data_IF_121973115207
#
_entry.id   IF_121973115207
#
_cell.length_a   1.000
_cell.length_b   1.000
_cell.length_c   1.000
_cell.angle_alpha   90.00
_cell.angle_beta   90.00
_cell.angle_gamma   90.00
#
_symmetry.space_group_name_H-M   'P 1'
#
loop_
_entity.id
_entity.type
_entity.pdbx_description
1 polymer ?
#
# COMPACT_ATOMS: atom_id res chain seq x y z
N UNK A 1 11.58 39.02 -14.19
CA UNK A 1 12.33 38.98 -12.83
C UNK A 1 11.90 38.37 -11.85
N UNK A 2 12.77 37.95 -11.22
CA UNK A 2 12.55 36.07 -10.52
C UNK A 2 12.04 36.83 -9.13
N UNK A 3 10.98 36.38 -8.28
CA UNK A 3 9.83 36.86 -7.84
C UNK A 3 9.99 35.30 -6.74
N UNK A 4 10.22 33.98 -7.52
CA UNK A 4 9.98 32.96 -6.62
C UNK A 4 9.77 32.78 -5.38
N UNK A 5 9.25 32.41 -4.54
CA UNK A 5 9.04 32.23 -2.95
C UNK A 5 9.49 33.52 -2.24
N UNK A 6 8.72 34.98 -2.73
CA UNK A 6 8.85 36.37 -2.45
C UNK A 6 7.35 36.48 -2.61
N UNK A 7 6.91 37.02 -1.57
CA UNK A 7 5.19 37.67 -1.24
C UNK A 7 5.27 39.06 -0.72
N UNK A 8 5.39 40.28 -1.36
CA UNK A 8 4.62 41.55 -1.23
C UNK A 8 3.37 41.36 0.21
N UNK A 9 3.54 41.98 1.36
CA UNK A 9 2.94 42.13 2.17
C UNK A 9 2.78 43.79 2.46
N UNK A 10 1.64 44.73 2.06
CA UNK A 10 1.82 45.92 2.23
C UNK A 10 3.30 46.54 1.42
N UNK A 11 3.89 47.27 2.34
CA UNK A 11 5.38 47.81 1.95
C UNK A 11 6.71 46.73 1.97
N UNK A 12 6.35 45.25 2.91
CA UNK A 12 7.02 44.38 3.61
C UNK A 12 7.51 43.01 2.78
N UNK A 13 8.67 42.68 2.23
CA UNK A 13 8.74 41.42 1.39
C UNK A 13 8.89 39.79 2.47
N UNK A 14 8.52 39.07 2.02
CA UNK A 14 7.90 37.75 3.33
C UNK A 14 8.31 37.00 1.98
N UNK A 15 9.74 35.49 2.33
CA UNK A 15 9.73 34.78 2.26
C UNK A 15 8.99 33.68 2.07
N UNK A 16 8.55 32.88 1.38
CA UNK A 16 7.27 31.63 1.45
C UNK A 16 7.46 30.58 0.38
N UNK A 17 7.68 29.31 1.33
CA UNK A 17 8.56 28.73 0.74
C UNK A 17 8.02 27.22 1.11
N UNK A 18 8.27 26.07 0.37
CA UNK A 18 7.63 24.82 1.10
C UNK A 18 9.29 24.10 1.11
N UNK A 19 9.94 24.06 2.58
CA UNK A 19 10.98 23.60 3.03
C UNK A 19 11.04 22.22 3.76
N UNK A 20 11.56 20.97 3.56
CA UNK A 20 11.05 19.69 3.91
C UNK A 20 9.39 19.43 4.20
N UNK A 21 8.42 20.37 3.53
CA UNK A 21 7.20 19.43 3.84
C UNK A 21 6.41 20.43 4.37
N UNK A 22 7.21 21.13 5.28
CA UNK A 22 6.96 22.37 5.79
C UNK A 22 6.58 23.59 5.43
N UNK A 23 5.25 24.58 5.51
CA UNK A 23 5.13 25.76 4.70
C UNK A 23 6.16 26.55 5.85
N UNK A 24 7.72 27.62 5.27
CA UNK A 24 8.03 28.51 6.17
C UNK A 24 7.10 29.99 5.57
N UNK A 25 6.66 30.81 6.37
CA UNK A 25 6.51 32.41 6.18
C UNK A 25 7.90 33.20 7.03
N UNK A 26 8.70 33.90 6.57
CA UNK A 26 9.02 34.69 7.43
C UNK A 26 9.19 36.49 7.13
N UNK A 27 8.94 37.15 7.37
CA UNK A 27 9.53 38.52 6.85
C UNK A 27 11.04 38.75 6.64
N UNK A 28 11.12 39.11 5.26
CA UNK A 28 12.58 39.60 5.38
C UNK A 28 12.79 40.91 5.73
N UNK A 29 12.32 42.09 6.22
CA UNK A 29 12.18 43.29 6.64
C UNK A 29 12.74 43.91 6.19
N UNK A 30 12.60 44.49 4.63
CA UNK A 30 12.87 45.11 3.87
C UNK A 30 11.56 45.68 2.74
N UNK A 31 11.80 46.46 2.10
CA UNK A 31 10.76 47.09 1.27
C UNK A 31 11.52 47.16 0.04
N UNK A 32 12.46 46.48 -0.45
CA UNK A 32 13.83 46.50 -1.84
C UNK A 32 13.29 45.25 -1.58
N UNK A 33 13.09 45.09 -3.50
CA UNK A 33 12.85 43.70 -3.99
C UNK A 33 14.21 42.70 -4.09
N UNK A 34 15.38 43.70 -4.31
CA UNK A 34 16.86 43.64 -4.62
C UNK A 34 17.15 42.74 -3.27
N UNK A 35 17.50 43.65 -1.99
CA UNK A 35 17.66 43.29 -0.88
C UNK A 35 16.83 42.04 -0.19
N UNK A 36 15.43 41.98 -1.14
CA UNK A 36 14.77 40.80 -0.08
C UNK A 36 15.00 39.14 -1.33
N UNK A 37 15.61 39.99 -2.11
CA UNK A 37 16.38 38.48 -3.34
C UNK A 37 17.65 38.31 -2.60
N UNK A 38 18.20 38.97 -2.07
CA UNK A 38 19.74 38.69 -1.52
C UNK A 38 19.21 37.95 -0.06
N UNK A 39 18.24 38.11 0.39
CA UNK A 39 18.01 37.68 1.89
C UNK A 39 17.45 36.17 1.50
N UNK A 40 16.46 36.23 0.66
CA UNK A 40 15.98 34.76 -0.03
C UNK A 40 17.17 33.86 -0.32
N UNK A 41 17.83 33.81 -1.04
CA UNK A 41 18.90 33.15 -1.50
C UNK A 41 19.33 33.14 -0.24
N UNK A 42 20.39 34.12 0.72
CA UNK A 42 20.86 33.51 1.56
C UNK A 42 20.18 32.47 2.86
N UNK A 43 18.90 32.74 2.92
CA UNK A 43 18.46 31.81 3.60
C UNK A 43 17.80 30.51 3.20
N UNK A 44 17.89 30.48 1.70
CA UNK A 44 17.41 29.21 1.10
C UNK A 44 19.01 28.51 0.69
N UNK A 45 20.33 29.46 0.42
CA UNK A 45 21.66 28.78 -0.16
C UNK A 45 21.86 28.00 1.17
N UNK A 46 21.56 28.17 2.38
CA UNK A 46 22.24 27.86 3.68
C UNK A 46 21.10 26.41 4.19
N UNK A 47 19.84 26.60 3.88
CA UNK A 47 19.03 25.49 4.11
C UNK A 47 19.29 24.46 3.05
N UNK A 48 19.86 24.64 1.54
CA UNK A 48 19.95 24.05 0.54
C UNK A 48 21.17 23.33 0.42
N UNK A 49 22.39 23.89 1.59
CA UNK A 49 23.85 23.59 1.82
C UNK A 49 23.64 22.53 3.04
N UNK A 50 22.65 22.74 3.80
CA UNK A 50 22.47 21.88 4.96
C UNK A 50 22.14 20.29 4.34
N UNK A 51 21.35 20.48 3.35
CA UNK A 51 20.31 19.20 2.88
C UNK A 51 21.31 18.38 1.77
N UNK A 52 22.24 19.11 1.82
CA UNK A 52 23.09 18.45 0.17
C UNK A 52 24.16 17.80 1.43
N UNK A 53 24.82 18.66 2.68
CA UNK A 53 25.63 17.68 3.91
C UNK A 53 24.61 16.63 4.57
N UNK A 54 23.78 16.79 4.58
CA UNK A 54 22.95 15.77 5.01
C UNK A 54 22.43 14.86 4.02
N UNK A 55 22.28 14.65 2.59
CA UNK A 55 22.39 13.75 1.72
C UNK A 55 24.14 13.12 1.57
N UNK A 56 24.50 14.22 1.61
CA UNK A 56 26.30 13.96 1.09
C UNK A 56 26.74 12.51 2.65
N UNK A 57 26.14 13.25 3.67
CA UNK A 57 26.52 12.20 4.90
C UNK A 57 25.86 10.82 4.72
N UNK A 58 24.25 10.95 4.45
CA UNK A 58 23.83 9.59 3.94
C UNK A 58 24.34 8.68 2.97
N UNK A 59 24.79 9.15 1.94
CA UNK A 59 25.64 8.73 0.40
C UNK A 59 27.33 8.11 1.34
N UNK A 60 27.70 8.97 2.32
CA UNK A 60 28.75 8.17 2.41
C UNK A 60 29.21 7.45 3.70
N UNK A 61 27.64 7.25 4.45
CA UNK A 61 27.31 6.14 5.46
C UNK A 61 26.65 5.04 4.80
N UNK A 62 25.75 5.09 3.75
CA UNK A 62 26.03 3.74 2.43
C UNK A 62 26.93 3.08 2.12
N UNK A 63 28.01 4.00 1.37
CA UNK A 63 29.49 3.27 1.04
C UNK A 63 30.18 2.94 2.52
N UNK A 64 30.28 3.44 3.33
CA UNK A 64 31.13 2.99 4.61
C UNK A 64 30.32 1.49 4.87
N UNK A 65 28.97 1.74 5.24
CA UNK A 65 28.30 0.61 5.58
C UNK A 65 28.20 -0.55 4.29
N UNK A 66 28.52 -0.22 2.73
CA UNK A 66 28.94 -0.91 1.64
C UNK A 66 30.32 -1.51 2.19
N UNK A 67 31.45 -0.73 2.26
CA UNK A 67 32.83 -1.45 2.50
C UNK A 67 32.79 -2.18 3.99
N UNK A 68 32.46 -1.73 4.99
CA UNK A 68 32.61 -2.44 6.22
C UNK A 68 31.46 -3.93 5.97
N UNK A 69 30.58 -3.80 4.79
CA UNK A 69 30.13 -5.53 4.24
C UNK A 69 30.83 -6.31 3.92
N UNK A 70 31.79 -5.60 2.72
CA UNK A 70 32.56 -6.60 1.93
C UNK A 70 33.31 -6.73 3.28
N UNK A 71 34.45 -5.78 3.66
CA UNK A 71 35.19 -6.58 4.56
C UNK A 71 34.80 -7.31 5.47
N UNK A 72 33.47 -7.33 6.44
CA UNK A 72 32.79 -8.09 7.11
C UNK A 72 32.78 -9.84 6.39
N UNK A 73 32.33 -9.40 5.60
CA UNK A 73 32.26 -10.64 4.25
C UNK A 73 33.22 -11.53 3.81
N UNK A 74 34.00 -10.73 3.53
CA UNK A 74 35.78 -11.71 2.95
C UNK A 74 36.09 -11.91 4.60
N UNK A 75 35.96 -11.47 5.69
CA UNK A 75 36.61 -11.92 7.04
C UNK A 75 35.61 -13.35 7.57
N UNK A 76 34.37 -13.26 7.48
CA UNK A 76 32.92 -14.01 7.90
C UNK A 76 32.81 -15.45 6.72
N UNK A 77 33.26 -15.37 5.20
CA UNK A 77 33.08 -16.63 4.74
C UNK A 77 34.46 -17.59 4.81
N UNK A 78 35.33 -17.04 5.85
CA UNK A 78 36.44 -17.47 5.99
C UNK A 78 36.67 -18.51 7.31
N UNK A 79 35.39 -18.41 8.01
CA UNK A 79 35.38 -18.81 9.50
C UNK A 79 33.77 -19.37 10.11
N UNK A 80 32.85 -18.36 9.38
CA UNK A 80 31.80 -18.48 10.97
C UNK A 80 30.23 -18.33 9.70
N UNK A 81 30.32 -18.44 8.33
CA UNK A 81 29.86 -18.54 7.42
C UNK A 81 28.85 -16.88 7.32
N UNK A 82 27.81 -16.87 6.72
CA UNK A 82 26.88 -15.13 6.60
C UNK A 82 26.61 -14.69 7.95
N UNK A 83 26.18 -13.13 7.55
CA UNK A 83 26.06 -12.97 9.06
C UNK A 83 24.59 -12.22 9.00
N UNK A 84 23.80 -12.55 9.65
CA UNK A 84 22.49 -12.62 9.29
C UNK A 84 21.86 -11.23 8.87
N UNK A 85 22.22 -10.29 9.67
CA UNK A 85 21.86 -9.07 9.58
C UNK A 85 21.94 -8.48 8.09
N UNK A 86 22.92 -9.40 6.84
CA UNK A 86 22.90 -8.94 5.62
C UNK A 86 22.29 -10.16 5.17
N UNK A 87 21.70 -11.13 5.38
CA UNK A 87 21.34 -12.16 4.90
C UNK A 87 19.97 -11.86 3.64
N UNK A 88 19.31 -10.79 4.17
CA UNK A 88 18.63 -10.11 3.84
C UNK A 88 18.82 -9.21 2.13
N UNK A 89 20.24 -9.20 2.18
CA UNK A 89 21.06 -8.09 1.39
C UNK A 89 21.03 -9.13 0.26
N UNK A 90 21.80 -10.08 0.27
CA UNK A 90 22.22 -11.15 -0.32
C UNK A 90 20.78 -11.29 -0.93
N UNK A 91 19.82 -11.79 -0.39
CA UNK A 91 18.60 -12.24 -0.90
C UNK A 91 18.39 -11.25 -1.89
N UNK A 92 18.09 -9.92 -1.55
CA UNK A 92 18.03 -8.98 -2.62
C UNK A 92 18.55 -8.81 -4.23
N UNK A 93 19.83 -8.80 -3.94
CA UNK A 93 21.12 -8.89 -5.17
C UNK A 93 21.29 -10.44 -5.56
N UNK A 94 20.24 -11.86 -5.17
CA UNK A 94 20.69 -12.61 -6.18
C UNK A 94 19.51 -13.11 -6.72
N UNK A 95 20.65 -13.67 -8.12
CA UNK A 95 20.06 -14.42 -9.48
C UNK A 95 18.95 -15.30 -9.23
N UNK A 96 19.21 -16.44 -7.73
CA UNK A 96 18.47 -17.29 -7.46
C UNK A 96 17.14 -17.37 -6.78
N UNK A 97 17.00 -15.91 -6.28
CA UNK A 97 15.94 -15.63 -5.60
C UNK A 97 14.14 -15.58 -6.39
N UNK A 98 13.39 -15.94 -5.69
CA UNK A 98 12.05 -16.13 -6.25
C UNK A 98 11.70 -14.64 -6.48
N UNK A 99 11.60 -14.52 -8.07
CA UNK A 99 10.97 -13.18 -8.29
C UNK A 99 9.63 -12.71 -7.62
N UNK A 100 9.16 -11.46 -7.22
CA UNK A 100 8.44 -10.74 -5.84
C UNK A 100 8.62 -8.93 -6.70
N UNK A 101 7.27 -8.37 -6.51
CA UNK A 101 7.05 -7.48 -6.89
C UNK A 101 7.50 -6.56 -5.62
N UNK A 102 8.01 -5.56 -5.75
CA UNK A 102 8.91 -4.07 -4.78
C UNK A 102 8.28 -4.16 -3.74
N UNK A 103 6.60 -4.08 -3.44
CA UNK A 103 5.81 -4.06 -2.39
C UNK A 103 5.90 -5.55 -1.34
N UNK A 104 6.42 -6.28 -2.11
CA UNK A 104 6.64 -7.87 -1.23
C UNK A 104 8.60 -7.82 -1.38
N UNK A 105 9.16 -7.13 -1.92
CA UNK A 105 10.38 -7.32 -1.40
C UNK A 105 10.20 -6.64 0.09
N UNK A 106 9.99 -5.62 -0.02
CA UNK A 106 9.67 -4.11 1.54
C UNK A 106 9.05 -5.32 2.21
N UNK A 107 8.07 -6.09 2.27
CA UNK A 107 7.08 -6.82 3.22
C UNK A 107 8.06 -7.75 3.64
N UNK A 108 8.98 -8.40 2.82
CA UNK A 108 9.85 -9.78 3.43
C UNK A 108 11.18 -9.04 4.40
N UNK A 109 11.73 -8.03 3.60
CA UNK A 109 12.45 -7.17 4.65
C UNK A 109 12.66 -6.84 5.95
N UNK A 110 10.65 -6.13 5.94
CA UNK A 110 10.24 -5.74 7.06
C UNK A 110 10.06 -7.08 8.38
N UNK A 111 9.85 -8.26 7.78
CA UNK A 111 9.64 -9.58 8.67
C UNK A 111 10.90 -9.76 9.16
N UNK A 112 12.32 -9.71 7.89
CA UNK A 112 13.25 -10.25 8.33
C UNK A 112 13.84 -9.22 9.42
N UNK A 113 13.59 -7.88 9.15
CA UNK A 113 13.94 -6.68 10.76
C UNK A 113 13.44 -7.61 11.86
N UNK A 114 11.53 -7.82 11.88
CA UNK A 114 10.84 -7.99 13.29
C UNK A 114 11.89 -9.32 13.93
N UNK A 115 11.91 -10.27 12.54
CA UNK A 115 13.09 -11.80 13.26
C UNK A 115 14.19 -11.42 13.99
N UNK A 116 14.93 -10.47 12.99
CA UNK A 116 16.57 -10.18 13.96
C UNK A 116 16.55 -8.64 15.42
N UNK A 117 15.02 -7.96 14.96
CA UNK A 117 14.98 -7.66 16.29
C UNK A 117 14.68 -8.11 17.93
N UNK A 118 13.95 -9.39 17.30
CA UNK A 118 13.86 -10.21 18.16
C UNK A 118 14.75 -11.38 18.59
N UNK A 119 15.58 -11.66 17.54
CA UNK A 119 16.78 -12.80 18.57
C UNK A 119 17.71 -11.96 18.68
N UNK A 120 17.76 -10.41 18.39
CA UNK A 120 18.97 -10.02 19.22
C UNK A 120 18.50 -9.72 20.79
N UNK A 121 17.30 -9.65 20.92
CA UNK A 121 16.79 -10.11 22.78
C UNK A 121 16.73 -11.46 23.08
N UNK A 122 16.71 -12.26 22.38
CA UNK A 122 16.40 -13.69 22.66
C UNK A 122 17.65 -14.31 22.73
N UNK A 123 18.57 -13.77 21.95
CA UNK A 123 19.80 -14.95 21.62
C UNK A 123 20.75 -13.96 20.70
N UNK A 124 21.09 -12.84 21.85
CA UNK A 124 22.44 -12.24 21.35
C UNK A 124 23.77 -12.72 20.91
N UNK A 125 23.94 -13.54 21.02
CA UNK A 125 24.99 -14.32 20.83
C UNK A 125 25.21 -14.78 19.07
N UNK A 126 23.93 -15.23 18.71
CA UNK A 126 23.73 -15.33 17.56
C UNK A 126 23.57 -14.65 16.25
N UNK A 127 24.87 -14.70 15.73
CA UNK A 127 25.08 -13.14 14.99
C UNK A 127 25.34 -14.10 13.50
N UNK A 128 25.99 -15.27 13.44
CA UNK A 128 26.05 -15.98 11.74
C UNK A 128 24.70 -16.93 11.33
N UNK A 129 24.59 -17.11 10.05
CA UNK A 129 23.44 -18.13 9.56
C UNK A 129 23.87 -19.64 10.32
N UNK A 130 25.28 -20.00 10.32
CA UNK A 130 25.33 -21.07 10.86
C UNK A 130 25.02 -21.38 11.94
N UNK A 131 24.75 -20.06 12.93
CA UNK A 131 24.44 -20.66 14.54
C UNK A 131 22.81 -20.66 14.58
N UNK A 132 22.12 -20.11 13.32
CA UNK A 132 20.64 -20.31 14.12
C UNK A 132 20.29 -21.72 13.39
N UNK A 133 19.75 -22.22 14.74
CA UNK A 133 19.28 -23.59 14.88
C UNK A 133 17.67 -23.66 14.70
N UNK A 134 17.40 -25.03 14.57
CA UNK A 134 15.90 -25.30 14.58
C UNK A 134 15.05 -24.86 15.88
N UNK A 135 15.81 -24.85 16.86
CA UNK A 135 15.26 -24.27 17.91
C UNK A 135 14.63 -22.94 17.86
N UNK A 136 15.96 -21.93 17.80
CA UNK A 136 15.90 -20.74 17.60
C UNK A 136 14.73 -20.11 16.63
N UNK A 137 14.73 -21.23 15.46
CA UNK A 137 13.43 -20.67 14.27
C UNK A 137 12.12 -21.35 15.22
N UNK A 138 11.88 -22.22 15.49
CA UNK A 138 10.81 -22.78 16.49
C UNK A 138 10.51 -21.46 17.68
N UNK A 139 11.14 -21.00 18.30
CA UNK A 139 11.12 -20.10 19.52
C UNK A 139 10.64 -19.02 18.64
N UNK A 140 11.00 -18.95 17.68
CA UNK A 140 10.39 -17.23 16.94
C UNK A 140 9.53 -17.63 16.71
N UNK A 141 8.82 -18.67 16.02
CA UNK A 141 7.57 -19.17 15.20
C UNK A 141 6.56 -18.76 16.47
N UNK A 142 7.04 -19.59 16.94
CA UNK A 142 5.79 -19.69 18.93
C UNK A 142 5.72 -17.90 19.25
N UNK A 143 6.76 -17.48 19.40
CA UNK A 143 6.52 -16.08 19.47
C UNK A 143 5.81 -14.89 18.52
N UNK A 144 6.04 -15.15 17.24
CA UNK A 144 5.12 -14.88 16.05
C UNK A 144 3.52 -15.87 16.51
N UNK A 145 3.38 -16.42 16.47
CA UNK A 145 2.08 -17.22 17.22
C UNK A 145 1.33 -16.71 17.68
N UNK A 146 2.06 -16.22 19.09
CA UNK A 146 1.75 -15.61 20.91
C UNK A 146 1.13 -14.65 20.27
N UNK A 147 1.47 -13.84 19.18
CA UNK A 147 0.98 -12.40 19.12
C UNK A 147 -0.40 -12.20 18.60
N UNK A 148 -0.70 -10.95 18.76
CA UNK A 148 -2.28 -11.14 18.29
C UNK A 148 -2.33 -10.79 16.61
N UNK A 149 -1.42 -11.50 15.68
CA UNK A 149 -1.33 -11.23 14.34
C UNK A 149 -2.61 -12.55 13.76
N UNK A 150 -2.72 -12.23 12.68
CA UNK A 150 -3.39 -13.19 11.97
C UNK A 150 -2.81 -14.32 11.87
N UNK A 151 -2.99 -15.71 11.70
CA UNK A 151 -2.94 -16.94 11.08
C UNK A 151 -2.07 -16.54 9.34
N UNK A 152 -2.49 -15.58 8.85
CA UNK A 152 -2.05 -15.57 7.39
C UNK A 152 -0.69 -14.20 7.41
N UNK A 153 -0.92 -13.71 8.52
CA UNK A 153 0.65 -12.91 9.35
C UNK A 153 1.65 -13.83 9.53
N UNK A 154 1.29 -14.83 10.56
CA UNK A 154 2.16 -15.88 10.61
C UNK A 154 2.52 -16.49 9.21
N UNK A 155 2.21 -17.02 8.85
CA UNK A 155 2.73 -17.83 7.50
C UNK A 155 3.62 -17.40 6.85
N UNK A 156 2.79 -15.35 6.59
CA UNK A 156 3.69 -14.69 6.09
C UNK A 156 5.09 -14.33 6.21
N UNK A 157 5.51 -14.46 7.72
CA UNK A 157 6.75 -14.39 8.52
C UNK A 157 7.39 -15.42 8.14
N UNK A 158 6.99 -16.51 8.43
CA UNK A 158 7.85 -17.71 8.16
C UNK A 158 8.59 -18.10 7.08
N UNK A 159 7.53 -17.55 5.98
CA UNK A 159 8.09 -17.45 4.18
C UNK A 159 9.04 -16.43 4.45
N UNK A 160 8.79 -15.19 4.43
CA UNK A 160 9.50 -14.19 4.41
C UNK A 160 11.20 -14.90 5.16
N UNK A 161 11.37 -15.60 5.94
CA UNK A 161 12.38 -15.74 6.59
C UNK A 161 13.27 -17.05 6.17
N UNK A 162 12.12 -18.28 5.65
CA UNK A 162 12.93 -19.17 4.87
C UNK A 162 13.01 -18.68 3.31
N UNK A 163 12.65 -17.43 2.90
CA UNK A 163 12.99 -17.13 1.33
C UNK A 163 14.67 -16.42 1.46
N UNK A 164 14.50 -15.63 2.53
CA UNK A 164 15.34 -15.01 2.61
C UNK A 164 16.85 -15.77 2.90
N UNK A 165 16.60 -16.59 3.54
CA UNK A 165 17.81 -17.76 4.35
C UNK A 165 17.73 -18.72 2.78
N UNK A 166 16.78 -19.09 2.23
CA UNK A 166 17.11 -19.87 0.96
C UNK A 166 18.30 -19.31 0.05
N UNK A 167 18.67 -18.35 -0.04
CA UNK A 167 19.65 -17.75 -0.82
C UNK A 167 21.03 -18.15 -0.01
N UNK A 168 20.84 -18.29 1.31
CA UNK A 168 21.98 -18.90 2.19
C UNK A 168 22.41 -19.87 1.68
N UNK A 169 21.13 -20.71 2.04
CA UNK A 169 21.34 -22.71 1.56
C UNK A 169 22.21 -22.59 0.38
N UNK A 170 21.71 -22.18 -0.39
CA UNK A 170 22.24 -22.70 -1.65
C UNK A 170 23.43 -22.46 -2.08
N UNK A 171 23.89 -21.06 -1.16
CA UNK A 171 25.16 -20.77 -1.44
C UNK A 171 26.26 -21.39 -0.22
N UNK A 172 25.75 -21.93 1.09
CA UNK A 172 26.93 -22.69 1.37
C UNK A 172 26.13 -23.86 1.87
N UNK A 173 26.86 -24.73 1.43
CA UNK A 173 26.62 -26.48 1.78
C UNK A 173 26.27 -27.10 3.29
N UNK A 174 27.10 -26.32 4.27
CA UNK A 174 27.06 -26.59 5.76
C UNK A 174 25.75 -25.70 6.07
N UNK A 175 25.19 -25.24 5.60
CA UNK A 175 24.05 -24.45 6.21
C UNK A 175 22.90 -24.84 5.84
N UNK A 176 21.84 -25.63 7.14
CA UNK A 176 20.44 -25.94 6.64
C UNK A 176 19.41 -24.90 7.07
N UNK A 177 18.35 -24.61 5.82
CA UNK A 177 18.02 -23.18 6.17
C UNK A 177 17.17 -23.93 7.80
N UNK A 178 16.96 -23.11 9.32
CA UNK A 178 16.28 -24.06 9.65
C UNK A 178 13.90 -23.57 9.61
N UNK A 179 13.55 -22.54 8.75
CA UNK A 179 13.23 -22.37 8.73
C UNK A 179 12.08 -23.20 7.62
N UNK A 180 12.83 -23.68 7.04
CA UNK A 180 12.28 -24.65 6.00
C UNK A 180 11.48 -26.17 6.78
N UNK A 181 11.72 -26.06 7.95
CA UNK A 181 11.18 -27.33 8.72
C UNK A 181 9.41 -26.57 9.26
N UNK A 182 9.63 -25.11 9.60
CA UNK A 182 8.30 -24.70 9.93
C UNK A 182 6.84 -24.56 9.02
N UNK A 183 5.87 -25.14 9.31
CA UNK A 183 4.72 -25.44 8.62
C UNK A 183 4.02 -24.54 8.43
N UNK A 184 3.50 -24.03 7.05
CA UNK A 184 2.28 -23.36 7.39
C UNK A 184 1.15 -23.79 8.28
N UNK A 185 0.84 -22.64 8.54
CA UNK A 185 -0.57 -23.22 9.21
C UNK A 185 -1.95 -22.99 8.67
N UNK A 186 -3.42 -23.93 8.86
CA UNK A 186 -4.41 -22.87 8.30
C UNK A 186 -4.89 -21.98 8.61
N UNK A 187 -5.18 -20.69 7.56
CA UNK A 187 -5.94 -19.65 8.17
C UNK A 187 -7.51 -19.41 8.55
N UNK A 188 -7.93 -20.33 9.42
CA UNK A 188 -9.28 -20.71 9.42
C UNK A 188 -9.90 -19.07 9.98
N UNK A 189 -8.62 -17.82 11.04
CA UNK A 189 -9.07 -17.09 11.09
C UNK A 189 -9.25 -16.06 10.40
N UNK A 190 -9.21 -16.76 9.44
CA UNK A 190 -9.43 -15.86 7.76
C UNK A 190 -10.55 -14.63 7.55
N UNK A 191 -10.73 -13.50 8.08
CA UNK A 191 -11.83 -12.62 7.70
C UNK A 191 -12.03 -12.35 6.50
N UNK A 192 -13.24 -12.59 5.50
CA UNK A 192 -13.36 -12.02 4.04
C UNK A 192 -14.14 -10.72 4.25
N UNK A 193 -13.38 -10.14 3.36
CA UNK A 193 -14.73 -8.87 3.41
C UNK A 193 -16.07 -8.67 3.03
N UNK A 194 -16.80 -8.09 3.61
CA UNK A 194 -18.44 -8.24 3.65
C UNK A 194 -18.75 -7.19 2.24
N UNK A 195 -19.79 -8.00 1.54
CA UNK A 195 -20.28 -5.90 0.82
C UNK A 195 -21.30 -5.32 1.59
N UNK A 196 -21.43 -4.08 1.31
CA UNK A 196 -22.05 -2.84 1.54
C UNK A 196 -23.83 -3.87 1.34
N UNK A 197 -24.84 -3.60 2.46
CA UNK A 197 -26.11 -3.35 2.16
C UNK A 197 -26.94 -2.63 1.40
N UNK A 198 -27.76 -2.57 0.98
CA UNK A 198 -28.46 -0.99 -0.35
C UNK A 198 -28.47 -0.26 1.13
N UNK A 199 -28.70 -0.28 2.15
CA UNK A 199 -29.24 0.65 3.40
C UNK A 199 -27.71 1.39 3.55
N UNK A 200 -26.73 0.69 3.49
CA UNK A 200 -25.44 1.40 3.77
C UNK A 200 -25.13 1.75 2.37
N UNK A 201 -25.46 1.35 1.31
CA UNK A 201 -25.03 1.87 -0.35
C UNK A 201 -26.06 3.29 -0.16
N UNK A 202 -27.08 3.58 0.30
CA UNK A 202 -28.09 4.75 0.82
C UNK A 202 -27.40 5.91 1.47
N UNK A 203 -27.30 5.60 2.47
CA UNK A 203 -26.31 5.96 3.58
C UNK A 203 -25.21 7.29 3.23
N UNK A 204 -23.98 6.38 2.41
CA UNK A 204 -22.70 6.68 1.82
C UNK A 204 -23.34 7.57 0.43
N UNK A 205 -24.38 7.53 0.15
CA UNK A 205 -24.56 8.37 -1.19
C UNK A 205 -25.15 9.34 -0.90
N UNK A 206 -26.09 9.63 0.00
CA UNK A 206 -26.95 10.50 0.78
C UNK A 206 -25.92 11.29 1.54
N UNK A 207 -25.36 10.94 2.15
CA UNK A 207 -24.33 11.86 3.27
C UNK A 207 -23.09 11.96 3.01
N UNK A 208 -22.25 11.66 1.80
CA UNK A 208 -21.03 11.76 1.88
C UNK A 208 -20.74 13.24 1.23
N UNK A 209 -19.67 13.71 1.08
CA UNK A 209 -19.26 14.78 0.48
C UNK A 209 -18.77 14.47 -0.87
N UNK A 210 -19.11 15.49 -1.98
CA UNK A 210 -19.10 14.84 -3.57
C UNK A 210 -18.01 14.37 -4.14
N UNK A 211 -16.42 14.42 -3.31
CA UNK A 211 -15.42 13.71 -3.76
C UNK A 211 -15.38 12.12 -2.74
N UNK A 212 -16.22 12.42 -1.80
CA UNK A 212 -15.85 10.91 -1.24
C UNK A 212 -17.21 9.93 -2.15
N UNK A 213 -18.66 10.08 -1.94
CA UNK A 213 -19.49 9.94 -3.36
C UNK A 213 -19.12 9.42 -4.60
N UNK A 214 -18.30 10.56 -5.65
CA UNK A 214 -17.66 9.94 -6.91
C UNK A 214 -16.52 8.84 -6.39
N UNK A 215 -15.59 8.98 -5.08
CA UNK A 215 -15.15 7.79 -5.36
C UNK A 215 -15.59 6.45 -4.77
N UNK A 216 -16.72 6.31 -4.25
CA UNK A 216 -17.68 5.43 -4.18
C UNK A 216 -17.74 4.54 -5.26
N UNK A 217 -18.57 5.69 -6.00
CA UNK A 217 -19.02 5.28 -7.10
C UNK A 217 -17.95 4.94 -7.90
N UNK A 218 -17.19 5.55 -8.64
CA UNK A 218 -16.09 4.75 -8.80
C UNK A 218 -15.85 3.91 -8.98
N UNK A 219 -15.17 3.07 -7.39
CA UNK A 219 -15.47 1.85 -6.82
C UNK A 219 -16.04 0.75 -6.74
N UNK A 220 -17.75 1.33 -6.74
CA UNK A 220 -18.57 0.13 -6.76
C UNK A 220 -18.96 -0.01 -8.08
N UNK A 221 -18.43 0.95 -9.47
CA UNK A 221 -19.50 0.72 -10.63
C UNK A 221 -17.93 0.34 -11.82
N UNK A 222 -17.04 0.51 -11.47
CA UNK A 222 -15.78 0.08 -12.03
C UNK A 222 -14.83 -1.27 -11.51
N UNK A 223 -14.98 -1.28 -10.15
CA UNK A 223 -14.44 -2.58 -9.36
C UNK A 223 -12.98 -2.44 -8.89
N UNK A 224 -12.61 -0.67 -9.38
CA UNK A 224 -11.18 -0.71 -9.37
C UNK A 224 -10.61 -0.59 -7.86
N UNK A 225 -9.17 -0.99 -7.87
CA UNK A 225 -8.61 -0.83 -6.29
C UNK A 225 -8.78 0.50 -6.06
N UNK A 226 -8.81 0.63 -4.84
CA UNK A 226 -8.25 1.91 -3.83
C UNK A 226 -7.08 2.52 -4.49
N UNK A 227 -5.85 2.04 -4.65
CA UNK A 227 -4.81 2.39 -5.45
C UNK A 227 -4.33 2.97 -6.48
N UNK A 228 -5.77 2.37 -7.56
CA UNK A 228 -5.93 2.40 -8.91
C UNK A 228 -7.14 4.11 -9.24
N UNK A 229 -7.78 3.72 -8.48
CA UNK A 229 -8.86 4.59 -8.26
C UNK A 229 -8.41 5.91 -7.98
N UNK A 230 -7.49 6.31 -6.78
CA UNK A 230 -6.90 7.56 -6.09
C UNK A 230 -5.73 7.64 -7.20
N UNK A 231 -5.51 7.42 -8.27
CA UNK A 231 -4.81 8.04 -9.68
C UNK A 231 -5.31 8.23 -10.48
N UNK A 232 -6.35 8.32 -10.66
CA UNK A 232 -7.53 8.01 -11.54
C UNK A 232 -7.46 9.80 -11.98
N UNK A 233 -7.34 10.59 -13.11
CA UNK A 233 -7.53 11.51 -13.82
C UNK A 233 -8.61 12.01 -15.11
N UNK A 234 -8.73 13.26 -14.76
CA UNK A 234 -10.56 13.79 -15.49
C UNK A 234 -10.05 13.31 -16.77
N UNK A 235 -8.61 13.81 -17.52
CA UNK A 235 -8.73 13.00 -19.18
C UNK A 235 -8.44 11.80 -19.52
N UNK A 236 -8.77 10.96 -18.26
CA UNK A 236 -9.25 9.39 -18.74
C UNK A 236 -10.42 8.85 -19.09
N UNK A 237 -11.37 10.15 -18.41
CA UNK A 237 -12.95 10.10 -18.66
C UNK A 237 -13.32 10.58 -20.82
N UNK A 238 -13.69 9.89 -21.21
CA UNK A 238 -13.79 10.24 -22.34
C UNK A 238 -14.96 9.28 -23.13
N UNK A 239 -15.59 9.80 -23.88
CA UNK A 239 -17.10 8.98 -25.22
C UNK A 239 -17.11 8.05 -24.42
N UNK A 240 -17.91 8.60 -23.02
CA UNK A 240 -18.43 6.79 -22.17
C UNK A 240 -17.55 6.03 -21.31
N UNK A 241 -16.63 6.37 -21.45
CA UNK A 241 -15.55 5.10 -21.24
C UNK A 241 -14.59 5.76 -20.31
N UNK A 242 -13.71 5.26 -19.35
CA UNK A 242 -12.75 5.60 -18.23
C UNK A 242 -12.12 4.61 -18.40
N UNK A 243 -10.96 5.51 -18.93
CA UNK A 243 -9.44 4.66 -19.32
C UNK A 243 -8.84 4.46 -18.11
N UNK A 244 -8.66 3.16 -17.56
CA UNK A 244 -7.77 2.99 -16.12
C UNK A 244 -6.47 2.01 -16.42
N UNK A 245 -5.40 1.80 -15.20
CA UNK A 245 -4.53 1.09 -15.73
C UNK A 245 -4.69 -0.28 -14.13
N UNK A 246 -4.56 -0.97 -14.37
CA UNK A 246 -4.82 -2.29 -13.10
C UNK A 246 -3.18 -1.78 -12.74
N UNK A 247 -2.87 -1.40 -11.81
CA UNK A 247 -1.86 -1.50 -11.13
C UNK A 247 -1.38 -2.44 -10.73
N UNK A 248 -1.97 -4.10 -10.02
CA UNK A 248 -0.99 -5.03 -10.21
C UNK A 248 -1.04 -5.91 -11.09
N UNK A 249 -1.79 -5.75 -12.22
CA UNK A 249 -1.36 -6.43 -13.41
C UNK A 249 -0.63 -5.33 -14.84
N UNK A 250 -0.87 -4.73 -14.74
CA UNK A 250 0.30 -3.49 -15.42
C UNK A 250 -1.22 -3.53 -16.87
N UNK A 251 -2.23 -4.33 -16.99
CA UNK A 251 -3.30 -3.93 -17.61
C UNK A 251 -3.94 -2.66 -17.73
N UNK A 252 -4.08 -2.23 -19.42
CA UNK A 252 -4.69 -0.71 -19.46
C UNK A 252 -6.15 -1.83 -19.55
N UNK A 253 -7.03 -1.02 -19.02
CA UNK A 253 -8.54 -1.35 -19.04
C UNK A 253 -9.44 0.02 -19.36
N UNK A 254 -10.24 -0.29 -20.55
CA UNK A 254 -11.41 0.46 -20.68
C UNK A 254 -12.89 0.29 -20.31
N UNK A 255 -13.04 0.85 -19.26
CA UNK A 255 -14.02 0.72 -18.39
C UNK A 255 -15.11 1.66 -19.07
N UNK A 256 -16.47 0.84 -19.64
CA UNK A 256 -17.48 1.80 -19.90
C UNK A 256 -18.00 2.21 -18.66
N UNK A 257 -18.57 3.75 -18.82
CA UNK A 257 -19.19 4.11 -17.63
C UNK A 257 -20.78 3.73 -17.92
N UNK A 258 -21.33 3.38 -17.09
CA UNK A 258 -23.16 2.90 -16.91
C UNK A 258 -23.52 4.36 -16.40
N UNK A 259 -24.64 4.51 -16.82
CA UNK A 259 -25.44 5.87 -16.33
C UNK A 259 -25.65 6.05 -14.71
N UNK A 260 -25.47 5.20 -14.51
CA UNK A 260 -25.25 5.27 -12.87
C UNK A 260 -24.09 6.10 -11.87
N UNK A 261 -22.65 5.80 -13.12
CA UNK A 261 -22.08 6.46 -12.38
C UNK A 261 -21.45 7.80 -13.12
N UNK A 262 -22.34 7.94 -14.70
CA UNK A 262 -22.60 9.45 -14.72
C UNK A 262 -23.10 10.24 -14.40
N UNK A 263 -24.23 9.92 -13.54
CA UNK A 263 -24.80 10.96 -12.77
C UNK A 263 -23.61 11.18 -11.29
N UNK A 264 -23.05 10.80 -10.77
CA UNK A 264 -21.91 11.20 -9.97
C UNK A 264 -20.57 11.87 -10.78
N UNK A 265 -20.55 11.58 -12.21
CA UNK A 265 -19.64 12.28 -12.80
C UNK A 265 -20.26 13.88 -13.15
N UNK A 266 -21.18 14.07 -13.62
CA UNK A 266 -21.94 14.89 -14.32
C UNK A 266 -22.47 15.98 -12.94
N UNK A 267 -22.54 15.49 -11.57
CA UNK A 267 -22.02 16.06 -10.47
C UNK A 267 -20.99 17.62 -10.37
N UNK A 268 -19.63 16.95 -10.72
CA UNK A 268 -18.77 17.65 -11.20
C UNK A 268 -18.80 18.97 -12.22
N UNK A 269 -18.35 20.41 -11.76
CA UNK A 269 -18.71 21.17 -12.88
C UNK A 269 -17.80 20.67 -13.72
N UNK A 270 -17.79 21.13 -15.05
CA UNK A 270 -16.79 21.03 -16.27
C UNK A 270 -15.54 21.18 -16.15
N UNK A 271 -15.65 22.90 -15.42
CA UNK A 271 -14.50 23.85 -15.68
C UNK A 271 -13.75 22.94 -14.29
N UNK A 272 -13.95 22.13 -13.22
CA UNK A 272 -13.83 21.40 -12.37
C UNK A 272 -12.75 19.63 -12.51
N UNK A 273 -12.95 19.51 -14.03
CA UNK A 273 -12.83 18.24 -14.50
C UNK A 273 -11.25 18.56 -15.28
N UNK A 274 -10.43 18.65 -14.24
CA UNK A 274 -9.28 18.64 -15.23
C UNK A 274 -8.12 17.99 -13.95
N UNK A 275 -7.19 17.46 -14.49
CA UNK A 275 -5.91 16.46 -13.43
C UNK A 275 -6.19 15.66 -12.45
N UNK A 276 -6.19 15.75 -11.45
CA UNK A 276 -6.85 14.37 -10.55
C UNK A 276 -8.49 14.40 -10.23
N UNK A 277 -8.67 13.27 -10.42
CA UNK A 277 -10.43 13.47 -10.15
C UNK A 277 -10.40 13.22 -8.51
N UNK A 278 -9.57 12.70 -7.47
CA UNK A 278 -9.54 12.72 -6.05
C UNK A 278 -8.37 13.64 -5.79
N UNK A 279 -8.68 14.50 -5.75
CA UNK A 279 -7.50 15.49 -4.98
C UNK A 279 -6.99 15.68 -3.74
N UNK A 280 -8.12 15.44 -3.01
CA UNK A 280 -8.07 15.12 -1.30
C UNK A 280 -7.76 13.68 -1.05
N UNK A 281 -7.96 12.62 -1.57
CA UNK A 281 -8.03 11.52 -1.53
C UNK A 281 -6.88 11.11 -1.81
N UNK A 282 -6.41 11.82 -3.04
CA UNK A 282 -5.24 11.33 -3.57
C UNK A 282 -4.21 11.64 -3.07
N UNK A 283 -3.90 13.22 -2.38
CA UNK A 283 -2.93 13.57 -1.43
C UNK A 283 -2.09 12.68 -0.45
N UNK A 284 -3.50 11.81 0.00
CA UNK A 284 -3.29 10.93 1.53
C UNK A 284 -2.33 9.99 1.25
N UNK A 285 -2.38 9.17 0.12
CA UNK A 285 -1.92 7.66 -0.16
C UNK A 285 -2.58 6.97 0.14
N UNK A 286 -2.35 5.60 -0.12
CA UNK A 286 -3.44 4.51 -0.32
C UNK A 286 -4.13 4.44 1.26
N UNK A 287 -2.85 4.05 2.20
CA UNK A 287 -3.01 3.82 3.28
C UNK A 287 -3.99 4.86 4.58
N UNK A 288 -3.27 5.81 4.39
CA UNK A 288 -4.11 7.08 5.00
C UNK A 288 -5.59 7.49 4.20
N UNK A 289 -5.99 7.08 2.97
CA UNK A 289 -6.86 7.50 2.47
C UNK A 289 -7.87 6.19 3.03
N UNK A 290 -7.73 4.79 3.07
CA UNK A 290 -7.92 4.01 3.41
C UNK A 290 -8.96 4.01 5.19
N UNK A 291 -8.08 4.68 5.59
CA UNK A 291 -8.23 5.00 7.01
C UNK A 291 -8.89 6.19 7.51
N UNK A 292 -9.03 6.95 6.42
CA UNK A 292 -9.98 8.24 6.19
C UNK A 292 -11.35 7.72 5.82
N UNK A 293 -11.50 6.61 4.84
CA UNK A 293 -13.00 5.99 3.68
C UNK A 293 -13.63 5.20 5.63
N UNK A 294 -12.31 4.46 6.19
CA UNK A 294 -12.98 3.70 7.14
C UNK A 294 -13.69 4.61 8.42
N UNK A 295 -13.20 5.56 8.59
CA UNK A 295 -13.59 6.82 9.28
C UNK A 295 -14.65 7.53 9.44
N UNK A 296 -15.31 8.07 7.92
CA UNK A 296 -16.27 8.57 7.30
C UNK A 296 -17.24 7.40 7.81
N UNK A 297 -16.78 6.18 7.13
CA UNK A 297 -18.19 4.62 7.09
C UNK A 297 -18.91 5.07 8.70
N UNK A 298 -17.81 4.79 9.48
CA UNK A 298 -17.80 4.44 11.27
C UNK A 298 -18.88 5.91 11.39
N UNK A 299 -18.60 7.10 10.88
CA UNK A 299 -19.43 8.43 11.60
C UNK A 299 -20.85 8.12 10.33
N UNK A 300 -21.14 7.84 10.11
CA UNK A 300 -22.48 7.05 9.01
C UNK A 300 -22.88 5.59 9.73
N UNK A 301 -22.37 5.35 11.03
CA UNK A 301 -22.93 4.65 11.66
C UNK A 301 -22.89 2.79 11.18
N UNK A 302 -21.95 2.90 9.95
CA UNK A 302 -21.82 1.32 9.50
C UNK A 302 -20.54 0.97 9.85
N UNK A 303 -20.39 -0.34 10.41
CA UNK A 303 -19.97 -1.23 11.15
C UNK A 303 -18.58 -1.93 10.09
N UNK A 304 -17.38 -1.51 10.44
CA UNK A 304 -16.25 -1.27 9.70
C UNK A 304 -15.15 -2.73 9.95
N UNK A 305 -15.06 -2.99 11.45
CA UNK A 305 -14.41 -3.76 12.00
C UNK A 305 -15.16 -4.84 12.93
N UNK A 306 -15.08 -6.12 13.19
CA UNK A 306 -15.38 -7.59 13.60
C UNK A 306 -13.95 -7.33 14.53
N UNK A 307 -14.74 -7.97 15.95
CA UNK A 307 -13.56 -8.80 16.81
C UNK A 307 -13.40 -10.12 16.42
N UNK A 308 -12.07 -10.61 16.40
CA UNK A 308 -11.64 -12.08 15.90
C UNK A 308 -10.81 -12.38 16.54
N UNK A 309 -11.52 -13.94 16.99
CA UNK A 309 -10.14 -15.10 17.99
C UNK A 309 -9.32 -15.38 16.99
N UNK A 310 -8.14 -15.30 16.97
CA UNK A 310 -7.55 -15.86 16.85
C UNK A 310 -6.84 -17.35 17.09
N UNK A 311 -6.22 -18.42 15.67
CA UNK A 311 -5.63 -19.83 16.62
C UNK A 311 -4.84 -20.03 17.65
N UNK A 312 -4.33 -18.70 17.90
CA UNK A 312 -3.74 -18.35 19.53
C UNK A 312 -4.45 -18.09 20.75
N UNK A 313 -5.97 -18.29 20.60
CA UNK A 313 -6.96 -17.72 21.81
C UNK A 313 -6.73 -15.93 21.74
N UNK A 314 -5.68 -15.05 21.25
CA UNK A 314 -5.72 -13.76 21.17
C UNK A 314 -6.79 -13.33 20.75
N UNK A 315 -7.71 -12.19 20.84
CA UNK A 315 -8.71 -11.44 20.35
C UNK A 315 -7.86 -10.53 19.35
N UNK A 316 -8.44 -10.08 17.89
CA UNK A 316 -7.73 -8.97 17.77
C UNK A 316 -8.82 -8.10 16.52
N UNK A 317 -8.61 -7.29 16.25
CA UNK A 317 -9.91 -6.20 15.40
C UNK A 317 -9.12 -7.12 14.14
N UNK A 318 -10.10 -7.23 13.06
CA UNK A 318 -10.48 -7.57 11.63
C UNK A 318 -11.32 -6.43 10.55
N UNK A 319 -10.87 -5.78 9.91
CA UNK A 319 -11.36 -5.14 8.82
C UNK A 319 -12.34 -5.55 8.21
N UNK A 320 -13.57 -5.69 8.26
CA UNK A 320 -14.88 -6.08 7.54
C UNK A 320 -15.35 -5.50 6.28
N UNK A 321 -14.99 -4.14 6.41
CA UNK A 321 -15.94 -3.26 5.50
C UNK A 321 -15.00 -2.02 5.46
N UNK A 322 -15.21 -1.88 4.01
CA UNK A 322 -13.55 -1.01 3.56
C UNK A 322 -14.24 -0.72 2.31
N UNK A 323 -13.29 0.31 1.51
CA UNK A 323 -13.34 0.75 -0.25
C UNK A 323 -13.32 -0.78 -1.12
N UNK A 324 -12.39 -1.60 -0.13
CA UNK A 324 -12.31 -3.14 -1.49
C UNK A 324 -13.38 -3.73 -1.17
N UNK A 325 -15.00 -3.52 -0.18
CA UNK A 325 -16.15 -3.96 0.03
C UNK A 325 -17.12 -3.46 -1.10
N UNK A 326 -16.42 -2.46 -1.89
CA UNK A 326 -17.74 -2.11 -3.15
C UNK A 326 -17.40 -3.11 -4.18
N UNK A 327 -16.32 -3.62 -4.58
CA UNK A 327 -15.83 -4.86 -5.66
C UNK A 327 -16.56 -6.17 -4.57
N UNK A 328 -16.68 -6.65 -3.95
CA UNK A 328 -17.40 -7.67 -3.14
C UNK A 328 -18.91 -7.38 -3.59
N UNK A 329 -19.33 -5.71 -3.31
CA UNK A 329 -20.55 -5.25 -3.14
C UNK A 329 -20.89 -5.38 -4.74
N UNK A 330 -20.27 -4.83 -5.72
CA UNK A 330 -20.35 -4.98 -7.21
C UNK A 330 -20.47 -6.22 -7.85
N UNK A 331 -19.90 -7.29 -7.49
CA UNK A 331 -20.01 -8.41 -7.93
C UNK A 331 -21.38 -9.37 -7.72
N UNK A 332 -21.58 -9.10 -6.11
CA UNK A 332 -22.70 -9.86 -5.44
C UNK A 332 -24.02 -9.10 -6.08
N UNK A 333 -24.55 -7.96 -6.24
CA UNK A 333 -25.16 -7.49 -7.39
C UNK A 333 -25.63 -7.45 -8.27
N UNK A 334 -24.73 -7.35 -9.19
CA UNK A 334 -24.21 -7.87 -10.50
C UNK A 334 -25.05 -9.13 -11.12
N UNK A 335 -24.53 -9.94 -9.92
CA UNK A 335 -25.06 -11.42 -10.38
C UNK A 335 -26.37 -12.45 -9.35
N UNK A 336 -26.79 -10.90 -8.79
CA UNK A 336 -28.20 -11.22 -8.05
C UNK A 336 -29.05 -10.57 -9.05
N UNK A 337 -28.38 -9.39 -10.05
CA UNK A 337 -29.41 -8.92 -11.00
C UNK A 337 -29.32 -9.36 -12.82
N UNK A 338 -28.71 -10.42 -12.32
CA UNK A 338 -28.67 -11.61 -14.07
C UNK A 338 -27.45 -11.84 -14.55
N UNK A 339 -26.27 -11.37 -14.45
CA UNK A 339 -25.21 -10.78 -14.91
C UNK A 339 -24.49 -11.96 -14.82
N UNK A 340 -23.84 -12.44 -16.25
CA UNK A 340 -22.70 -13.67 -16.25
C UNK A 340 -21.80 -13.41 -15.43
N UNK A 341 -21.46 -14.79 -14.70
CA UNK A 341 -19.81 -14.67 -13.86
C UNK A 341 -18.85 -14.52 -14.94
N UNK A 342 -18.89 -14.57 -16.26
CA UNK A 342 -18.15 -14.07 -17.20
C UNK A 342 -17.78 -12.82 -17.78
N UNK A 343 -19.12 -11.74 -17.25
CA UNK A 343 -19.06 -10.49 -17.14
C UNK A 343 -18.16 -10.10 -16.03
N UNK A 344 -19.04 -10.57 -14.84
CA UNK A 344 -18.65 -10.02 -13.69
C UNK A 344 -16.97 -10.14 -13.53
N UNK A 345 -16.43 -11.44 -14.31
CA UNK A 345 -14.94 -11.44 -14.05
C UNK A 345 -14.13 -10.36 -14.85
N UNK A 346 -14.95 -9.99 -16.13
CA UNK A 346 -14.43 -9.23 -16.88
C UNK A 346 -14.11 -7.91 -16.32
N UNK A 347 -15.11 -7.19 -15.59
CA UNK A 347 -15.42 -6.04 -15.04
C UNK A 347 -14.35 -5.75 -13.53
N UNK A 348 -14.13 -7.21 -12.82
CA UNK A 348 -13.30 -7.17 -11.70
C UNK A 348 -11.96 -7.29 -12.00
N UNK A 349 -11.47 -7.70 -13.61
CA UNK A 349 -10.29 -7.86 -13.78
C UNK A 349 -9.79 -8.91 -13.17
N UNK A 350 -10.51 -9.89 -12.47
CA UNK A 350 -10.03 -11.07 -11.90
C UNK A 350 -9.13 -12.44 -13.19
N UNK A 351 -8.12 -12.60 -13.02
CA UNK A 351 -7.09 -13.84 -13.97
C UNK A 351 -6.50 -14.74 -13.07
N UNK A 352 -7.77 -15.46 -11.66
CA UNK A 352 -7.49 -16.98 -11.00
C UNK A 352 -8.79 -17.43 -11.29
N UNK A 353 -8.61 -18.13 -11.58
CA UNK A 353 -9.67 -19.78 -11.58
C UNK A 353 -10.28 -19.70 -10.02
N UNK A 354 -9.58 -19.92 -9.26
CA UNK A 354 -9.82 -19.73 -7.21
C UNK A 354 -10.36 -18.89 -6.98
N UNK A 355 -10.21 -17.62 -7.25
CA UNK A 355 -11.96 -16.62 -7.40
C UNK A 355 -13.00 -16.72 -8.10
N UNK A 356 -13.46 -17.43 -9.34
CA UNK A 356 -14.19 -18.12 -9.83
C UNK A 356 -15.35 -19.03 -9.20
N UNK A 357 -14.48 -19.77 -8.46
CA UNK A 357 -15.36 -21.01 -7.67
C UNK A 357 -16.37 -20.25 -6.59
N UNK A 358 -15.71 -19.13 -6.19
CA UNK A 358 -16.69 -18.58 -5.03
C UNK A 358 -18.08 -17.74 -5.45
N UNK A 359 -18.08 -17.98 -7.06
CA UNK A 359 -19.21 -17.57 -7.62
C UNK A 359 -20.12 -17.93 -8.43
N UNK A 360 -19.38 -19.38 -9.07
CA UNK A 360 -20.18 -20.46 -10.05
C UNK A 360 -21.39 -20.96 -9.73
N UNK A 361 -21.98 -20.30 -8.70
CA UNK A 361 -23.59 -20.89 -8.48
C UNK A 361 -24.27 -20.10 -9.66
N UNK A 362 -23.76 -18.70 -9.58
CA UNK A 362 -24.62 -17.63 -10.44
C UNK A 362 -24.42 -17.69 -12.17
N UNK A 363 -25.83 -17.40 -12.61
CA UNK A 363 -25.78 -17.34 -14.18
C UNK A 363 -24.89 -16.66 -14.97
N UNK A 364 -25.04 -16.52 -16.36
CA UNK A 364 -24.35 -15.59 -17.37
C UNK A 364 -24.87 -14.59 -17.62
N UNK A 365 -23.82 -13.65 -18.51
CA UNK A 365 -24.14 -13.11 -19.85
C UNK A 365 -23.11 -11.60 -19.55
N UNK A 366 -22.42 -11.18 -20.36
CA UNK A 366 -21.53 -10.26 -20.55
C UNK A 366 -21.42 -9.05 -19.83
N UNK A 367 -19.98 -8.43 -19.70
CA UNK A 367 -19.21 -7.08 -18.98
C UNK A 367 -20.09 -5.74 -18.85
N UNK A 368 -20.97 -5.34 -19.72
CA UNK A 368 -21.29 -3.92 -19.75
C UNK A 368 -22.77 -4.12 -18.96
N UNK A 369 -23.59 -5.13 -19.40
CA UNK A 369 -24.58 -6.15 -18.37
C UNK A 369 -24.00 -6.08 -16.64
N UNK A 370 -23.12 -6.71 -16.67
CA UNK A 370 -22.55 -6.30 -14.83
C UNK A 370 -21.95 -4.98 -14.08
N UNK A 371 -22.24 -4.01 -14.71
CA UNK A 371 -22.15 -3.08 -14.52
C UNK A 371 -23.31 -2.38 -14.38
N UNK A 372 -24.44 -2.30 -15.08
CA UNK A 372 -26.07 -1.64 -15.49
C UNK A 372 -26.55 -2.59 -14.24
N UNK A 373 -26.24 -3.89 -13.56
CA UNK A 373 -27.07 -4.84 -12.67
C UNK A 373 -26.72 -4.40 -11.73
N UNK A 374 -25.56 -3.02 -11.21
CA UNK A 374 -25.56 -2.96 -10.28
C UNK A 374 -26.94 -2.19 -9.38
N UNK A 375 -27.83 -1.43 -9.74
CA UNK A 375 -28.71 -0.82 -9.94
C UNK A 375 -27.89 0.74 -9.22
N UNK A 376 -29.10 1.88 -8.87
CA UNK A 376 -29.12 3.00 -8.28
C UNK A 376 -29.29 3.24 -7.49
N UNK A 377 -28.38 4.28 -6.57
CA UNK A 377 -28.88 4.59 -5.31
C UNK A 377 -28.80 6.07 -4.53
N UNK A 378 -29.82 6.62 -5.60
CA UNK A 378 -29.73 8.48 -5.09
C UNK A 378 -31.25 8.18 -4.89
#
# INVERSE_FOLDING_TARGET
MDTRNLTQVGRMWYLTAMVNGARISKSLRTDDINEARRKRDEILGERLASRDEVTLLKSVRRQLEGIQFEEMERASSRTSGELLMYAHRKWLHSANRRYCGEHQEHMHVSHWKDFLDWLRKAHPETIYCRQLTRGIAMEYSDHVFGSKRSTRTYNTHMTSCRQILSVIEQADEHFINPFGFIHHRSERDSVSKEAFTDGELRLIFSHGDDEFRLLFAVGLYTTLRLSSALKLKWEQVSGGYLAATHEKTGADASIRIPDALSHWIDRVPDDRRHGAMFPTFGNMGTHSASFEIQRRLQELGIVTQTTVVGESGLERTACVKGFHSLRHTAITLSLQNGATVASVRRLAGHASERMQQRYTHLGADTAGQASDAIGVFW
#
